data_IF_468694373908
#
_entry.id   IF_468694373908
#
_cell.length_a   1.000
_cell.length_b   1.000
_cell.length_c   1.000
_cell.angle_alpha   90.00
_cell.angle_beta   90.00
_cell.angle_gamma   90.00
#
_symmetry.space_group_name_H-M   'P 1'
#
loop_
_entity.id
_entity.type
_entity.pdbx_description
1 polymer ?
#
# COMPACT_ATOMS: atom_id res chain seq x y z
N UNK A 1 -18.31 -5.55 -17.26
CA UNK A 1 -17.20 -6.56 -16.38
C UNK A 1 -16.19 -5.92 -16.35
N UNK A 2 -15.58 -4.85 -16.77
CA UNK A 2 -14.19 -4.16 -16.63
C UNK A 2 -14.19 -2.86 -15.31
N UNK A 3 -15.35 -1.92 -15.82
CA UNK A 3 -16.04 -0.77 -15.09
C UNK A 3 -16.13 -1.22 -13.49
N UNK A 4 -17.01 -2.66 -13.71
CA UNK A 4 -17.54 -3.16 -12.15
C UNK A 4 -16.11 -2.71 -10.89
N UNK A 5 -14.84 -3.81 -11.54
CA UNK A 5 -13.72 -4.57 -11.42
C UNK A 5 -12.60 -3.19 -10.84
N UNK A 6 -13.15 -2.38 -12.12
CA UNK A 6 -11.89 -0.81 -11.61
C UNK A 6 -13.06 0.04 -10.83
N UNK A 7 -14.18 0.19 -10.45
CA UNK A 7 -15.00 0.68 -9.01
C UNK A 7 -14.54 -0.18 -7.79
N UNK A 8 -14.75 -1.14 -7.94
CA UNK A 8 -14.29 -2.30 -6.83
C UNK A 8 -12.78 -2.12 -6.11
N UNK A 9 -11.82 -2.19 -7.18
CA UNK A 9 -10.05 -1.62 -6.85
C UNK A 9 -9.94 -0.37 -6.42
N UNK A 10 -10.56 0.82 -6.71
CA UNK A 10 -10.49 1.92 -6.25
C UNK A 10 -11.10 2.38 -4.81
N UNK A 11 -12.27 1.54 -4.39
CA UNK A 11 -12.91 1.72 -3.51
C UNK A 11 -11.74 1.03 -2.40
N UNK A 12 -11.94 -0.37 -2.18
CA UNK A 12 -10.64 -1.11 -1.68
C UNK A 12 -9.39 -0.25 -1.81
N UNK A 13 -8.39 0.13 -2.92
CA UNK A 13 -6.96 0.73 -2.38
C UNK A 13 -7.96 1.94 -2.12
N UNK A 14 -8.74 3.19 -1.96
CA UNK A 14 -8.36 4.00 -1.17
C UNK A 14 -9.00 3.71 -0.16
N UNK A 15 -10.29 2.91 0.88
CA UNK A 15 -9.94 2.63 1.66
C UNK A 15 -8.59 1.99 2.97
N UNK A 16 -7.72 1.50 1.89
CA UNK A 16 -6.77 0.67 2.61
C UNK A 16 -5.87 1.80 3.14
N UNK A 17 -5.57 2.92 1.89
CA UNK A 17 -4.98 4.31 1.53
C UNK A 17 -5.34 5.34 3.03
N UNK A 18 -6.56 5.09 3.51
CA UNK A 18 -7.09 5.84 4.02
C UNK A 18 -6.96 5.60 6.00
N UNK A 19 -7.05 4.05 6.13
CA UNK A 19 -7.03 3.15 6.76
C UNK A 19 -5.42 3.76 7.18
N UNK A 20 -4.40 3.33 6.54
CA UNK A 20 -2.79 3.28 6.52
C UNK A 20 -2.15 4.47 7.48
N UNK A 21 -2.44 5.47 6.56
CA UNK A 21 -2.01 7.02 7.00
C UNK A 21 -2.78 7.15 8.52
N UNK A 22 -4.09 6.64 8.24
CA UNK A 22 -4.79 7.16 9.69
C UNK A 22 -4.02 6.70 10.81
N UNK A 23 -3.67 5.60 10.78
CA UNK A 23 -2.58 5.04 11.93
C UNK A 23 -1.21 5.15 11.49
N UNK A 24 -0.88 5.86 10.53
CA UNK A 24 0.09 6.51 10.85
C UNK A 24 0.48 7.74 11.56
N UNK A 25 -0.91 8.06 11.77
CA UNK A 25 -0.80 10.06 11.98
C UNK A 25 -1.25 9.36 13.81
N UNK A 26 -2.20 8.43 13.94
CA UNK A 26 -2.27 7.76 15.43
C UNK A 26 -0.80 7.68 16.23
N UNK A 27 0.30 7.03 15.44
CA UNK A 27 1.50 6.48 15.65
C UNK A 27 2.54 7.55 16.11
N UNK A 28 2.51 8.42 14.92
CA UNK A 28 3.22 9.97 15.29
C UNK A 28 2.23 10.69 16.26
N UNK A 29 1.21 11.22 16.67
CA UNK A 29 0.48 11.31 18.26
C UNK A 29 0.78 10.76 19.30
N UNK A 30 1.08 9.41 18.72
CA UNK A 30 1.37 8.22 20.34
C UNK A 30 1.97 9.19 21.55
N UNK A 31 3.10 9.87 21.66
CA UNK A 31 3.63 10.29 22.33
C UNK A 31 3.27 11.07 23.06
N UNK A 32 1.64 12.45 22.57
CA UNK A 32 1.17 13.03 23.15
C UNK A 32 0.45 12.47 24.05
N UNK A 33 -0.13 11.30 24.05
CA UNK A 33 -1.10 10.61 24.30
C UNK A 33 -0.86 9.83 25.41
N UNK A 34 0.32 9.20 25.01
CA UNK A 34 1.15 7.92 26.23
C UNK A 34 2.46 8.96 26.36
N UNK A 35 2.76 9.05 27.54
CA UNK A 35 3.69 10.32 28.34
C UNK A 35 5.15 9.70 27.94
N UNK A 36 5.16 9.40 27.01
CA UNK A 36 6.76 8.60 26.08
C UNK A 36 7.25 9.71 25.34
N UNK A 37 8.69 10.04 25.37
CA UNK A 37 9.94 10.94 24.39
C UNK A 37 9.34 10.80 23.30
N UNK A 38 9.40 9.90 22.24
CA UNK A 38 8.90 9.50 21.33
C UNK A 38 8.20 8.33 20.71
N UNK A 39 7.89 8.77 19.60
CA UNK A 39 6.69 7.48 18.52
C UNK A 39 7.02 5.98 19.10
N UNK A 40 8.66 5.75 19.34
CA UNK A 40 9.42 4.69 18.78
C UNK A 40 10.19 4.83 20.30
N UNK A 41 10.20 3.35 21.02
CA UNK A 41 11.40 3.09 22.04
C UNK A 41 12.42 2.23 21.53
N UNK A 42 13.14 3.95 21.20
CA UNK A 42 14.63 3.53 20.91
C UNK A 42 15.82 4.42 21.88
N UNK A 43 16.95 3.53 22.14
CA UNK A 43 18.22 3.90 22.56
C UNK A 43 18.80 4.36 21.53
N UNK A 44 19.64 5.56 22.22
CA UNK A 44 20.16 6.44 21.43
C UNK A 44 21.69 6.37 22.44
N UNK A 45 22.80 5.97 21.42
CA UNK A 45 24.21 6.08 22.52
C UNK A 45 24.60 7.68 22.56
N UNK A 46 23.59 8.63 22.58
CA UNK A 46 24.14 10.16 22.36
C UNK A 46 22.79 10.93 23.20
N UNK A 47 22.79 11.72 23.86
CA UNK A 47 21.53 12.58 24.52
C UNK A 47 20.84 13.16 23.88
N UNK A 48 19.57 13.17 24.12
CA UNK A 48 18.42 13.07 22.99
C UNK A 48 17.39 13.71 24.09
N UNK A 49 18.14 14.32 25.30
CA UNK A 49 16.96 14.85 26.42
C UNK A 49 16.74 16.36 26.03
N UNK A 50 17.93 17.38 25.33
CA UNK A 50 18.26 18.50 24.75
C UNK A 50 17.57 18.62 23.73
N UNK A 51 17.43 20.40 23.27
CA UNK A 51 17.02 20.49 22.14
C UNK A 51 18.01 21.04 21.91
N UNK A 52 18.67 20.79 20.24
CA UNK A 52 17.51 20.79 19.33
C UNK A 52 17.47 19.04 18.70
N UNK A 53 18.43 18.36 19.54
CA UNK A 53 18.28 16.89 19.39
C UNK A 53 16.92 15.95 19.86
N UNK A 54 16.57 16.67 20.76
CA UNK A 54 15.11 15.54 20.70
C UNK A 54 14.14 16.05 19.20
N UNK A 55 14.11 17.00 19.17
CA UNK A 55 13.25 18.01 17.88
C UNK A 55 13.59 16.98 16.29
N UNK A 56 15.14 17.04 16.27
CA UNK A 56 15.66 16.06 15.32
C UNK A 56 15.17 14.66 14.88
N UNK A 57 15.23 14.04 16.32
CA UNK A 57 15.09 12.67 16.78
C UNK A 57 13.43 12.39 16.28
N UNK A 58 12.42 13.04 16.69
CA UNK A 58 11.55 12.95 16.94
C UNK A 58 11.01 13.33 14.93
N UNK A 59 11.10 14.58 14.76
CA UNK A 59 11.26 14.40 12.90
C UNK A 59 11.73 13.33 12.34
N UNK A 60 13.19 12.42 12.37
CA UNK A 60 13.48 11.57 12.06
C UNK A 60 12.77 10.15 11.96
N UNK A 61 12.14 9.80 13.46
CA UNK A 61 11.44 9.01 13.62
C UNK A 61 9.89 9.17 12.55
N UNK A 62 9.38 10.11 12.53
CA UNK A 62 7.85 10.68 11.93
C UNK A 62 8.24 10.88 10.25
N UNK A 63 9.44 10.67 10.10
CA UNK A 63 9.56 10.76 8.35
C UNK A 63 9.82 8.99 7.98
N UNK A 64 10.47 8.42 8.86
CA UNK A 64 10.47 6.90 8.85
C UNK A 64 9.03 6.21 8.71
N UNK A 65 8.18 6.51 9.63
CA UNK A 65 6.88 5.78 10.00
C UNK A 65 6.15 6.36 8.79
N UNK A 66 6.37 7.87 7.73
CA UNK A 66 5.85 7.68 6.93
C UNK A 66 6.00 7.33 5.63
N UNK A 67 7.61 7.00 5.45
CA UNK A 67 7.92 6.00 4.20
C UNK A 67 7.65 4.61 4.45
N UNK A 68 7.29 4.05 5.78
CA UNK A 68 7.18 2.59 5.89
C UNK A 68 5.51 2.44 5.65
N UNK A 69 4.78 4.11 5.76
CA UNK A 69 3.01 3.80 5.23
C UNK A 69 3.29 4.19 3.82
N UNK A 70 4.39 4.67 3.08
CA UNK A 70 3.94 4.88 1.93
C UNK A 70 4.36 3.42 0.94
N UNK A 71 5.32 2.92 1.93
CA UNK A 71 5.46 1.57 1.50
C UNK A 71 4.50 0.16 1.43
N UNK A 72 4.09 0.31 2.27
CA UNK A 72 2.39 -0.79 2.56
C UNK A 72 1.59 -0.32 1.58
N UNK A 73 1.21 0.95 1.33
CA UNK A 73 0.56 1.56 -0.01
C UNK A 73 0.84 0.88 -1.27
N UNK A 74 2.41 0.73 -2.08
CA UNK A 74 2.60 0.15 -2.85
C UNK A 74 2.56 -1.17 -3.25
N UNK A 75 2.85 -2.09 -1.86
CA UNK A 75 2.50 -3.32 -2.07
C UNK A 75 1.20 -3.68 -1.68
N UNK A 76 0.79 -2.74 -2.04
CA UNK A 76 -1.29 -2.94 -1.70
C UNK A 76 -1.41 -2.86 -2.77
N UNK A 77 -0.99 -1.49 -3.59
CA UNK A 77 -1.27 -1.27 -5.00
C UNK A 77 -0.75 -2.25 -6.30
N UNK A 78 0.48 -3.06 -5.91
CA UNK A 78 1.32 -3.86 -6.78
C UNK A 78 0.68 -5.19 -6.20
N UNK A 79 0.13 -5.76 -5.22
CA UNK A 79 -0.88 -7.05 -4.82
C UNK A 79 -2.31 -6.45 -6.11
N UNK A 80 -3.04 -5.63 -5.84
CA UNK A 80 -3.95 -5.37 -6.71
C UNK A 80 -3.92 -5.44 -8.33
N UNK A 81 -2.77 -5.02 -8.78
CA UNK A 81 -2.09 -4.76 -9.97
C UNK A 81 -1.87 -6.35 -10.49
N UNK A 82 -1.50 -7.27 -9.55
CA UNK A 82 -1.45 -8.56 -9.91
C UNK A 82 -2.44 -9.59 -9.50
N UNK A 83 -3.20 -9.17 -8.69
CA UNK A 83 -4.40 -9.61 -8.85
C UNK A 83 -5.75 -9.16 -10.34
N UNK A 84 -5.87 -7.89 -10.83
CA UNK A 84 -6.38 -7.62 -12.01
C UNK A 84 -5.74 -8.82 -13.04
N UNK A 85 -4.34 -8.58 -13.21
CA UNK A 85 -3.36 -9.27 -14.22
C UNK A 85 -3.86 -10.74 -14.07
N UNK A 86 -3.81 -11.30 -13.36
CA UNK A 86 -4.34 -12.85 -12.61
C UNK A 86 -5.71 -13.02 -13.26
N UNK A 87 -6.84 -12.73 -12.90
CA UNK A 87 -7.96 -12.52 -13.31
C UNK A 87 -8.15 -12.30 -15.25
N UNK A 88 -7.50 -11.31 -15.80
CA UNK A 88 -7.07 -11.57 -17.02
C UNK A 88 -6.11 -12.49 -17.50
N UNK A 89 -5.71 -13.08 -16.82
CA UNK A 89 -4.90 -14.70 -17.55
C UNK A 89 -6.46 -15.56 -17.72
N UNK A 90 -7.03 -15.99 -16.40
CA UNK A 90 -8.15 -16.78 -16.17
C UNK A 90 -8.72 -16.52 -17.33
N UNK A 91 -9.25 -15.44 -17.55
CA UNK A 91 -10.26 -15.00 -18.58
C UNK A 91 -10.11 -15.49 -19.90
N UNK A 92 -8.44 -15.29 -20.26
CA UNK A 92 -8.09 -15.45 -21.72
C UNK A 92 -7.78 -17.22 -21.41
N UNK A 93 -7.32 -17.76 -20.43
CA UNK A 93 -7.79 -19.47 -20.73
C UNK A 93 -8.59 -19.84 -20.50
N UNK A 94 -10.12 -18.92 -20.38
CA UNK A 94 -11.18 -19.89 -20.57
C UNK A 94 -11.72 -19.86 -22.01
N UNK A 95 -11.12 -18.63 -22.45
CA UNK A 95 -11.76 -18.39 -23.99
C UNK A 95 -10.51 -19.06 -24.94
N UNK A 96 -9.21 -19.61 -24.17
CA UNK A 96 -8.35 -20.10 -25.14
C UNK A 96 -8.83 -21.33 -25.00
N UNK A 97 -9.26 -21.86 -24.15
CA UNK A 97 -9.44 -23.59 -23.89
C UNK A 97 -11.41 -23.60 -25.30
N UNK A 98 -12.10 -22.49 -24.91
CA UNK A 98 -13.63 -22.95 -25.84
C UNK A 98 -13.02 -22.68 -27.22
N UNK A 99 -11.57 -21.94 -27.90
CA UNK A 99 -11.57 -21.89 -29.00
C UNK A 99 -11.14 -23.79 -30.09
N UNK A 100 -11.81 -23.71 -30.77
CA UNK A 100 -12.03 -24.96 -31.68
C UNK A 100 -11.33 -24.93 -33.04
N UNK A 101 -10.46 -23.38 -33.24
CA UNK A 101 -10.21 -22.99 -34.60
C UNK A 101 -8.73 -21.94 -34.80
N UNK A 102 -7.78 -21.83 -34.92
CA UNK A 102 -6.80 -20.71 -35.02
C UNK A 102 -7.19 -20.03 -35.41
N UNK A 103 -8.69 -19.32 -36.45
CA UNK A 103 -8.88 -18.12 -36.64
C UNK A 103 -9.55 -17.44 -35.71
N UNK A 104 -9.83 -18.18 -34.53
CA UNK A 104 -10.64 -17.71 -33.08
C UNK A 104 -9.72 -17.20 -31.98
N UNK A 105 -8.45 -18.22 -32.21
CA UNK A 105 -6.97 -17.81 -31.56
C UNK A 105 -6.98 -16.32 -31.81
N UNK A 106 -6.64 -15.84 -32.93
CA UNK A 106 -5.80 -14.93 -33.23
C UNK A 106 -6.97 -13.65 -32.88
N UNK A 107 -8.14 -13.99 -32.95
CA UNK A 107 -9.26 -13.05 -33.18
C UNK A 107 -8.92 -12.60 -31.70
N UNK A 108 -8.82 -13.58 -30.33
CA UNK A 108 -8.80 -12.83 -29.15
C UNK A 108 -7.55 -12.66 -28.43
N UNK A 109 -6.61 -12.96 -29.11
CA UNK A 109 -5.33 -12.14 -29.01
C UNK A 109 -5.34 -10.64 -29.51
N UNK A 110 -6.28 -9.92 -30.52
CA UNK A 110 -6.36 -9.14 -31.14
C UNK A 110 -7.50 -8.11 -29.56
N UNK A 111 -7.98 -8.51 -28.75
CA UNK A 111 -8.88 -7.93 -28.03
C UNK A 111 -8.27 -7.94 -26.25
#
# INVERSE_FOLDING_TARGET
ILQKYISKCVIFYGGSLINVYLFTIIFICGPVTLNQPFPTMAEYPFDVSYQPMKTIVYAHQSICALQAASHICINIFTSLLLWFTSARFELLTENLRAIRNIYDLMKCIQE
#
